data_IF_325325449285
#
_entry.id   IF_325325449285
#
_cell.length_a   1.000
_cell.length_b   1.000
_cell.length_c   1.000
_cell.angle_alpha   90.00
_cell.angle_beta   90.00
_cell.angle_gamma   90.00
#
_symmetry.space_group_name_H-M   'P 1'
#
loop_
_entity.id
_entity.type
_entity.pdbx_description
1 polymer ?
#
# COMPACT_ATOMS: atom_id res chain seq x y z
N UNK A 1 -18.10 1.14 1.57
CA UNK A 1 -17.61 2.23 0.98
C UNK A 1 -18.35 3.39 0.57
N UNK A 2 -18.06 4.68 -0.19
CA UNK A 2 -18.34 5.76 0.14
C UNK A 2 -18.32 6.02 -1.61
N UNK A 3 -19.43 6.47 -2.03
CA UNK A 3 -19.27 6.99 -3.92
C UNK A 3 -18.91 8.97 -3.84
N UNK A 4 -17.46 8.61 -4.19
CA UNK A 4 -16.81 9.92 -5.03
C UNK A 4 -16.77 10.46 -6.06
N UNK A 5 -16.19 11.36 -6.82
CA UNK A 5 -15.95 11.69 -8.06
C UNK A 5 -14.34 11.29 -8.34
N UNK A 6 -14.28 11.20 -9.66
CA UNK A 6 -12.35 10.72 -9.83
C UNK A 6 -11.44 11.68 -9.49
N UNK A 7 -12.21 12.78 -9.81
CA UNK A 7 -11.09 14.02 -9.26
C UNK A 7 -10.96 14.38 -8.13
N UNK A 8 -11.61 13.47 -7.04
CA UNK A 8 -11.15 13.51 -5.45
C UNK A 8 -10.58 12.36 -5.41
N UNK A 9 -10.85 11.05 -5.95
CA UNK A 9 -10.23 9.81 -5.88
C UNK A 9 -8.80 10.19 -6.29
N UNK A 10 -8.80 10.60 -6.96
CA UNK A 10 -7.01 10.93 -7.77
C UNK A 10 -6.16 12.07 -7.29
N UNK A 11 -7.06 12.55 -6.43
CA UNK A 11 -6.18 13.92 -5.64
C UNK A 11 -4.86 12.91 -4.75
N UNK A 12 -3.78 13.56 -5.38
CA UNK A 12 -2.43 13.00 -4.72
C UNK A 12 -1.75 14.30 -4.09
N UNK A 13 -1.69 14.38 -2.22
CA UNK A 13 -1.26 15.47 -1.44
C UNK A 13 -0.11 15.26 -1.12
N UNK A 14 0.85 14.60 -1.88
CA UNK A 14 2.46 14.79 -1.27
C UNK A 14 2.95 15.28 -2.00
N UNK A 15 2.94 15.95 -3.34
CA UNK A 15 3.53 16.96 -4.05
C UNK A 15 2.70 18.09 -4.66
N UNK A 16 3.67 19.54 -4.61
CA UNK A 16 2.57 20.47 -5.41
C UNK A 16 2.39 20.13 -6.92
N UNK A 17 1.29 20.35 -7.43
CA UNK A 17 0.66 20.45 -8.72
C UNK A 17 1.88 19.70 -9.92
N UNK A 18 2.75 21.63 -9.82
CA UNK A 18 3.93 21.55 -11.08
C UNK A 18 5.18 20.44 -10.79
N UNK A 19 5.50 19.77 -9.67
CA UNK A 19 6.19 19.10 -9.28
C UNK A 19 6.08 17.48 -9.16
N UNK A 20 4.75 17.43 -8.78
CA UNK A 20 3.83 15.97 -9.43
C UNK A 20 4.35 15.74 -10.42
N UNK A 21 3.33 16.92 -11.43
CA UNK A 21 3.37 16.96 -13.22
C UNK A 21 4.82 16.11 -13.60
N UNK A 22 5.68 17.24 -12.78
CA UNK A 22 6.92 16.99 -13.65
C UNK A 22 7.88 15.39 -12.94
N UNK A 23 7.85 15.66 -12.27
CA UNK A 23 8.31 14.04 -11.68
C UNK A 23 7.74 12.97 -12.28
N UNK A 24 6.62 12.95 -12.29
CA UNK A 24 5.85 11.74 -12.64
C UNK A 24 5.31 11.51 -14.19
N UNK A 25 5.75 12.40 -15.04
CA UNK A 25 5.69 12.26 -16.07
C UNK A 25 5.81 11.10 -16.83
N UNK A 26 6.93 10.41 -16.61
CA UNK A 26 7.45 9.35 -17.00
C UNK A 26 6.30 8.09 -17.01
N UNK A 27 5.95 8.02 -15.86
CA UNK A 27 4.65 7.14 -15.56
C UNK A 27 2.70 7.74 -15.64
N UNK A 28 2.98 8.63 -16.24
CA UNK A 28 2.01 9.31 -16.80
C UNK A 28 1.53 9.15 -17.94
N UNK A 29 1.89 9.14 -18.58
CA UNK A 29 2.32 8.66 -20.51
C UNK A 29 1.40 7.42 -20.80
N UNK A 30 1.04 8.17 -22.73
CA UNK A 30 0.44 6.53 -22.94
C UNK A 30 1.08 5.57 -23.18
N UNK A 31 2.37 5.40 -23.23
CA UNK A 31 3.19 4.41 -23.47
C UNK A 31 4.32 4.19 -22.26
N UNK A 32 3.75 4.79 -20.90
CA UNK A 32 4.73 4.76 -19.56
C UNK A 32 4.85 2.97 -19.87
N UNK A 33 6.17 2.82 -19.89
CA UNK A 33 7.05 1.17 -19.81
C UNK A 33 6.82 1.01 -18.21
N UNK A 34 7.03 -0.58 -18.23
CA UNK A 34 6.40 -1.44 -16.96
C UNK A 34 8.40 -1.64 -16.78
N UNK A 35 9.18 -0.60 -16.28
CA UNK A 35 10.57 -0.87 -16.01
C UNK A 35 11.03 -0.66 -14.18
N UNK A 36 12.04 -0.57 -14.14
CA UNK A 36 12.47 -0.22 -12.43
C UNK A 36 12.59 1.20 -12.30
N UNK A 37 12.50 1.69 -13.32
CA UNK A 37 12.43 3.76 -13.07
C UNK A 37 10.85 4.24 -12.78
N UNK A 38 10.50 3.55 -13.71
CA UNK A 38 8.52 3.17 -13.06
C UNK A 38 8.27 2.87 -12.33
N UNK A 39 8.41 1.67 -12.15
CA UNK A 39 8.47 1.53 -10.36
C UNK A 39 9.00 1.81 -9.27
N UNK A 40 10.54 2.58 -9.07
CA UNK A 40 10.34 3.55 -8.27
C UNK A 40 9.83 5.01 -8.60
N UNK A 41 9.78 5.36 -9.17
CA UNK A 41 8.59 7.04 -9.32
C UNK A 41 7.14 6.25 -8.61
N UNK A 42 6.81 5.35 -9.11
CA UNK A 42 5.06 4.89 -8.38
C UNK A 42 5.61 4.72 -6.77
N UNK A 43 6.99 4.10 -6.57
CA UNK A 43 6.85 3.71 -5.23
C UNK A 43 7.23 4.64 -4.33
N UNK A 44 7.97 6.04 -4.95
CA UNK A 44 8.07 7.58 -3.94
C UNK A 44 6.91 7.76 -4.07
N UNK A 45 5.87 8.16 -5.32
CA UNK A 45 5.10 8.74 -4.78
C UNK A 45 3.96 7.99 -3.64
N UNK A 46 3.78 6.74 -3.49
CA UNK A 46 3.09 5.92 -2.87
C UNK A 46 4.10 6.36 -1.22
N UNK A 47 4.84 6.38 -1.07
CA UNK A 47 5.87 6.88 0.31
C UNK A 47 5.60 8.19 0.81
N UNK A 48 4.97 8.86 -0.59
CA UNK A 48 4.79 10.13 -0.24
C UNK A 48 3.57 10.57 0.55
N UNK A 49 3.19 9.64 -0.13
CA UNK A 49 1.60 9.50 0.33
C UNK A 49 0.91 9.15 1.77
N UNK A 50 1.91 8.19 2.48
CA UNK A 50 1.95 7.59 3.34
C UNK A 50 3.10 8.85 4.46
N UNK A 51 3.79 9.67 4.28
CA UNK A 51 4.43 10.50 4.52
C UNK A 51 3.41 11.47 4.82
N UNK A 52 2.56 12.10 4.00
CA UNK A 52 1.30 13.09 4.50
C UNK A 52 -0.06 12.52 5.62
N UNK A 53 -0.57 11.08 5.00
CA UNK A 53 -1.25 10.48 5.70
C UNK A 53 -0.74 10.65 7.27
N UNK A 54 0.13 9.99 7.68
CA UNK A 54 0.93 10.09 9.02
C UNK A 54 1.09 11.64 9.59
N UNK A 55 1.05 12.31 8.99
CA UNK A 55 1.57 13.86 9.12
C UNK A 55 -0.25 14.28 9.74
N UNK A 56 -1.11 13.86 8.93
CA UNK A 56 -2.56 14.43 8.99
C UNK A 56 -2.99 13.78 10.55
N UNK A 57 -2.71 12.58 10.42
CA UNK A 57 -3.04 11.29 11.63
C UNK A 57 -2.25 12.14 13.06
N UNK A 58 -0.95 12.38 12.89
CA UNK A 58 -0.39 13.05 14.11
C UNK A 58 -0.69 14.47 14.31
N UNK A 59 -1.31 15.41 13.48
CA UNK A 59 -2.23 16.55 13.67
C UNK A 59 -3.71 16.39 14.27
N UNK A 60 -4.77 14.85 13.99
CA UNK A 60 -5.33 14.91 14.35
C UNK A 60 -5.81 14.29 15.64
N UNK A 61 -4.32 13.66 16.23
CA UNK A 61 -4.33 13.10 17.38
C UNK A 61 -4.01 14.28 18.33
N UNK A 62 -3.10 14.94 18.06
CA UNK A 62 -2.96 16.75 18.47
C UNK A 62 -3.73 17.39 19.07
N UNK A 63 -5.16 17.73 17.71
CA UNK A 63 -6.62 18.14 17.92
C UNK A 63 -7.17 17.72 18.90
N UNK A 64 -7.48 16.22 19.07
CA UNK A 64 -8.43 15.23 19.73
C UNK A 64 -7.63 15.79 21.14
N UNK A 65 -6.52 15.30 21.53
CA UNK A 65 -6.06 16.28 22.84
C UNK A 65 -6.54 16.87 23.45
N UNK A 66 -6.77 17.91 22.92
CA UNK A 66 -7.44 19.58 23.34
C UNK A 66 -8.71 19.09 24.12
N UNK A 67 -9.47 18.19 23.18
CA UNK A 67 -11.07 18.26 23.35
C UNK A 67 -12.05 17.24 23.54
N UNK A 68 -11.19 16.02 23.20
CA UNK A 68 -11.79 14.87 23.15
C UNK A 68 -12.84 14.42 24.42
N UNK A 69 -11.70 14.74 25.62
CA UNK A 69 -12.22 14.31 27.01
C UNK A 69 -13.01 15.51 28.00
N UNK A 70 -13.18 16.74 26.88
CA UNK A 70 -14.19 17.82 27.97
C UNK A 70 -15.56 17.01 28.34
N UNK A 71 -15.78 17.20 29.74
CA UNK A 71 -16.80 17.09 30.12
C UNK A 71 -16.58 15.83 30.94
N UNK A 72 -15.73 14.89 30.34
CA UNK A 72 -16.02 13.47 30.99
C UNK A 72 -15.37 13.89 32.77
N UNK A 73 -15.64 12.22 33.30
CA UNK A 73 -14.94 12.35 34.51
C UNK A 73 -13.44 12.30 34.39
N UNK A 74 -12.93 12.60 35.82
CA UNK A 74 -11.24 12.93 35.54
C UNK A 74 -10.72 10.91 34.82
N UNK A 75 -11.19 10.34 35.81
CA UNK A 75 -10.82 8.40 35.10
C UNK A 75 -10.70 8.34 34.06
N UNK A 76 -11.93 8.96 33.17
CA UNK A 76 -12.34 8.50 31.79
C UNK A 76 -10.89 9.56 31.29
N UNK A 77 -11.21 10.88 31.66
CA UNK A 77 -10.44 11.80 30.78
C UNK A 77 -9.04 11.17 30.79
N UNK A 78 -8.03 10.89 31.85
CA UNK A 78 -6.98 10.14 32.24
C UNK A 78 -6.87 8.98 31.15
N UNK A 79 -7.45 7.76 30.99
CA UNK A 79 -7.78 7.10 29.97
C UNK A 79 -7.66 7.61 29.04
N UNK A 80 -8.64 8.46 28.47
CA UNK A 80 -8.62 8.84 26.76
C UNK A 80 -6.85 9.69 26.79
N UNK A 81 -6.77 10.54 27.56
CA UNK A 81 -5.16 10.77 27.41
C UNK A 81 -4.06 9.72 27.18
N UNK A 82 -3.99 8.60 28.03
CA UNK A 82 -3.48 7.71 28.00
C UNK A 82 -3.15 6.96 26.43
N UNK A 83 -4.38 6.62 26.08
CA UNK A 83 -4.47 6.14 24.84
C UNK A 83 -4.17 7.09 23.63
N UNK A 84 -3.70 7.97 23.79
CA UNK A 84 -3.90 8.94 22.92
C UNK A 84 -2.42 9.39 22.92
N UNK A 85 -1.73 9.12 23.87
CA UNK A 85 -0.29 9.72 24.09
C UNK A 85 0.27 8.46 23.88
N UNK A 86 0.06 6.94 24.70
CA UNK A 86 0.25 6.22 23.48
C UNK A 86 0.36 6.25 21.98
N UNK A 87 -1.33 6.39 21.46
CA UNK A 87 -1.06 6.63 19.97
C UNK A 87 0.21 7.63 19.00
N UNK A 88 0.00 8.88 19.81
CA UNK A 88 1.20 9.96 19.55
C UNK A 88 2.68 9.29 19.17
N UNK A 89 2.75 8.20 20.49
CA UNK A 89 4.03 7.73 20.45
C UNK A 89 4.63 6.91 19.27
N UNK A 90 3.21 6.22 18.76
CA UNK A 90 3.47 5.32 17.80
C UNK A 90 3.73 6.08 16.43
N UNK A 91 2.45 6.81 16.16
CA UNK A 91 2.43 8.17 14.69
C UNK A 91 3.98 8.76 15.14
N UNK A 92 4.20 9.23 16.11
CA UNK A 92 5.79 9.90 15.13
C UNK A 92 6.96 8.56 15.10
N UNK A 93 6.97 7.39 15.87
CA UNK A 93 8.32 6.70 15.49
C UNK A 93 7.66 6.11 13.89
N UNK A 94 6.61 5.87 13.66
CA UNK A 94 6.42 5.31 12.08
C UNK A 94 6.68 6.55 11.12
N UNK A 95 6.20 7.94 11.53
CA UNK A 95 6.33 8.89 10.57
C UNK A 95 8.05 8.92 10.45
N UNK A 96 9.39 8.77 11.57
CA UNK A 96 10.39 8.92 11.39
C UNK A 96 10.42 7.82 10.38
N UNK A 97 10.28 6.72 10.50
CA UNK A 97 10.56 5.31 9.45
C UNK A 97 10.57 6.02 8.26
N UNK A 98 8.93 5.75 7.80
CA UNK A 98 8.53 6.86 6.41
C UNK A 98 9.57 7.35 6.07
N UNK A 99 9.81 8.54 6.64
CA UNK A 99 10.81 9.60 6.04
C UNK A 99 11.73 9.29 5.82
N UNK A 100 12.84 8.31 6.68
CA UNK A 100 13.82 7.35 5.90
C UNK A 100 13.52 7.19 5.13
N UNK A 101 12.49 5.86 5.09
CA UNK A 101 11.91 5.35 3.59
C UNK A 101 12.42 6.27 2.68
N UNK A 102 10.97 7.34 2.77
CA UNK A 102 11.35 8.47 1.89
C UNK A 102 12.25 8.93 0.76
N UNK A 103 13.62 9.16 2.28
CA UNK A 103 14.99 9.52 1.48
C UNK A 103 15.59 8.67 1.08
N UNK A 104 15.65 7.14 1.36
CA UNK A 104 16.05 5.98 0.49
C UNK A 104 15.75 5.95 -1.02
N UNK A 105 14.17 6.10 -1.04
CA UNK A 105 13.87 6.27 -2.42
C UNK A 105 14.29 7.81 -3.44
N UNK A 106 14.37 8.58 -2.65
CA UNK A 106 15.14 9.96 -3.14
C UNK A 106 16.30 9.45 -3.62
N UNK A 107 17.19 8.85 -2.66
CA UNK A 107 18.66 8.80 -3.08
C UNK A 107 18.67 7.81 -4.58
N UNK A 108 17.66 7.15 -4.14
CA UNK A 108 17.75 5.71 -5.52
C UNK A 108 17.34 6.20 -7.15
N UNK A 109 16.54 7.32 -6.55
CA UNK A 109 16.08 8.60 -7.62
C UNK A 109 17.66 9.25 -8.43
N UNK A 110 18.01 10.03 -7.76
CA UNK A 110 18.90 10.85 -7.92
C UNK A 110 20.41 10.01 -8.40
N UNK A 111 20.36 8.71 -7.56
CA UNK A 111 21.58 7.65 -8.26
C UNK A 111 21.38 6.45 -8.70
N UNK A 112 20.80 6.36 -9.66
CA UNK A 112 20.45 5.14 -10.37
C UNK A 112 21.49 4.06 -10.23
N UNK A 113 21.19 2.44 -9.79
CA UNK A 113 21.72 1.38 -9.96
C UNK A 113 22.97 1.37 -8.47
N UNK A 114 22.67 2.35 -7.49
CA UNK A 114 23.90 2.86 -6.40
C UNK A 114 22.44 2.51 -5.42
N UNK A 115 21.74 1.89 -5.55
CA UNK A 115 20.60 2.26 -4.10
C UNK A 115 20.07 1.19 -3.54
N UNK A 116 20.49 -0.61 -3.93
CA UNK A 116 20.17 -1.35 -3.31
C UNK A 116 18.43 -1.58 -3.26
N UNK A 117 17.90 -0.56 -4.24
CA UNK A 117 16.41 -0.88 -5.04
C UNK A 117 16.17 -1.94 -5.60
N UNK A 118 14.80 -2.77 -5.15
CA UNK A 118 14.78 -3.99 -6.11
C UNK A 118 12.91 -3.78 -6.50
N UNK A 119 12.81 -4.08 -7.95
CA UNK A 119 11.51 -4.08 -8.48
C UNK A 119 10.82 -5.38 -8.76
N UNK A 120 9.71 -5.51 -8.77
CA UNK A 120 8.99 -6.71 -9.24
C UNK A 120 7.82 -5.76 -9.53
N UNK A 121 7.24 -6.31 -11.15
CA UNK A 121 5.77 -5.99 -11.61
C UNK A 121 5.68 -6.76 -13.03
N UNK A 122 4.20 -6.56 -12.76
CA UNK A 122 3.32 -7.42 -13.85
C UNK A 122 2.50 -6.51 -14.40
N UNK A 123 1.73 -6.65 -15.64
CA UNK A 123 0.83 -6.05 -16.65
C UNK A 123 -0.06 -6.56 -16.74
N UNK A 124 -1.55 -6.38 -16.99
CA UNK A 124 -2.68 -7.17 -17.05
C UNK A 124 -2.84 -6.83 -19.08
N UNK A 125 -3.91 -7.85 -19.22
CA UNK A 125 -3.99 -7.37 -20.89
C UNK A 125 -4.94 -6.73 -20.88
N UNK A 126 -5.57 -6.22 -19.72
CA UNK A 126 -6.76 -5.04 -19.55
C UNK A 126 -6.26 -3.73 -18.53
N UNK A 127 -7.56 -3.07 -18.33
CA UNK A 127 -7.77 -2.60 -17.06
C UNK A 127 -8.70 -3.18 -15.91
N UNK A 128 -7.85 -3.35 -14.73
CA UNK A 128 -8.86 -3.83 -13.71
C UNK A 128 -9.94 -2.85 -13.68
N UNK A 129 -10.91 -3.18 -12.60
CA UNK A 129 -12.11 -2.39 -11.87
C UNK A 129 -11.42 -1.40 -10.89
N UNK A 130 -10.18 -1.67 -10.34
CA UNK A 130 -9.85 -1.03 -9.10
C UNK A 130 -8.12 -0.43 -9.33
N UNK A 131 -7.57 0.35 -8.62
CA UNK A 131 -6.76 1.33 -8.37
C UNK A 131 -6.32 1.15 -6.81
N UNK A 132 -5.03 0.92 -6.18
CA UNK A 132 -3.85 1.04 -5.04
C UNK A 132 -3.06 1.53 -5.20
N UNK A 133 -2.69 2.56 -4.42
CA UNK A 133 -1.14 2.44 -3.48
C UNK A 133 -0.98 2.95 -2.66
N UNK A 134 0.38 2.43 -1.70
CA UNK A 134 0.81 2.77 -0.66
C UNK A 134 1.80 1.85 -0.10
N UNK A 135 2.26 1.98 1.01
CA UNK A 135 3.38 1.03 1.52
C UNK A 135 3.55 0.50 2.78
N UNK A 136 3.97 -0.23 2.85
CA UNK A 136 3.65 -1.34 4.20
C UNK A 136 4.41 -2.60 4.72
N UNK A 137 4.69 -3.02 5.88
CA UNK A 137 5.36 -3.92 6.43
C UNK A 137 4.95 -5.44 5.63
N UNK A 138 5.26 -6.46 5.33
CA UNK A 138 4.65 -7.61 4.87
C UNK A 138 5.28 -8.73 6.24
N UNK A 139 3.79 -8.75 6.47
CA UNK A 139 3.32 -10.05 7.64
C UNK A 139 3.48 -11.38 7.54
N UNK A 140 2.39 -11.31 6.08
CA UNK A 140 2.61 -12.80 6.41
C UNK A 140 2.57 -12.75 4.45
N UNK A 141 2.24 -14.03 3.85
CA UNK A 141 2.45 -13.76 2.54
C UNK A 141 1.04 -14.71 1.91
N UNK A 142 1.08 -15.27 0.74
CA UNK A 142 0.14 -15.72 0.04
C UNK A 142 -0.31 -17.58 0.50
N UNK A 143 0.54 -17.58 1.07
CA UNK A 143 0.80 -19.36 1.63
C UNK A 143 0.06 -19.08 2.79
N UNK A 144 -0.08 -18.11 3.58
CA UNK A 144 -0.09 -17.88 5.14
C UNK A 144 1.09 -18.01 5.60
N UNK A 145 2.41 -18.00 5.60
CA UNK A 145 3.35 -18.06 6.33
C UNK A 145 3.58 -16.49 6.83
N UNK A 146 4.06 -17.05 8.41
CA UNK A 146 4.47 -15.46 8.64
C UNK A 146 5.64 -15.03 8.42
N UNK A 147 5.84 -14.34 7.55
CA UNK A 147 7.09 -13.69 7.20
C UNK A 147 8.09 -12.28 8.33
N UNK A 148 7.21 -12.19 9.15
CA UNK A 148 7.64 -11.26 10.23
C UNK A 148 6.89 -11.60 11.82
N UNK A 149 7.59 -11.88 12.45
CA UNK A 149 7.11 -11.49 13.67
C UNK A 149 7.38 -9.95 14.31
N UNK A 150 6.44 -9.37 14.95
CA UNK A 150 6.74 -8.20 15.55
C UNK A 150 7.79 -7.73 16.79
N UNK A 151 8.33 -9.12 17.49
CA UNK A 151 9.46 -9.25 18.33
C UNK A 151 10.82 -9.65 17.43
N UNK A 152 10.75 -9.27 16.22
CA UNK A 152 12.59 -10.12 15.48
C UNK A 152 12.97 -8.51 15.53
N UNK A 153 14.34 -8.88 15.87
CA UNK A 153 15.29 -7.78 15.69
C UNK A 153 15.91 -7.68 13.83
N UNK A 154 15.38 -8.32 13.24
CA UNK A 154 15.74 -8.44 11.58
C UNK A 154 15.24 -6.83 10.80
N UNK A 155 15.97 -6.68 9.83
CA UNK A 155 15.68 -5.12 9.46
C UNK A 155 14.14 -5.25 8.95
N UNK A 156 13.85 -4.29 8.82
CA UNK A 156 12.27 -3.58 8.67
C UNK A 156 12.46 -3.46 7.14
N UNK A 157 11.84 -4.41 6.60
CA UNK A 157 11.97 -4.06 5.28
C UNK A 157 10.48 -3.58 4.61
N UNK A 158 9.91 -2.09 4.63
CA UNK A 158 8.73 -1.92 3.98
C UNK A 158 8.61 -2.06 2.79
N UNK A 159 7.21 -2.52 1.69
CA UNK A 159 7.80 -2.38 0.40
C UNK A 159 6.44 -1.64 -0.05
N UNK A 160 6.64 -0.83 -1.40
CA UNK A 160 5.71 0.21 -2.23
C UNK A 160 4.66 -0.62 -3.01
N UNK A 161 3.48 -0.78 -2.82
CA UNK A 161 2.79 -1.38 -3.89
C UNK A 161 1.70 -0.47 -4.60
N UNK A 162 2.20 -0.71 -5.55
CA UNK A 162 1.08 0.54 -6.99
C UNK A 162 -0.12 -0.49 -7.50
N UNK A 163 -1.40 -0.31 -7.79
CA UNK A 163 -1.91 -0.98 -8.65
C UNK A 163 -2.73 0.38 -9.61
N UNK A 164 -1.85 0.50 -10.22
CA UNK A 164 -2.28 1.72 -11.35
C UNK A 164 -2.42 1.34 -12.75
N UNK A 165 -3.09 2.24 -13.89
CA UNK A 165 -3.22 2.17 -15.46
C UNK A 165 -2.15 2.62 -15.57
N UNK A 166 -1.02 2.13 -16.63
CA UNK A 166 -0.16 2.57 -17.07
C UNK A 166 -0.07 2.58 -18.80
N UNK A 167 -0.21 3.40 -19.67
CA UNK A 167 -0.62 3.62 -20.81
C UNK A 167 -2.15 2.81 -20.50
N UNK A 168 -2.84 1.91 -21.50
CA UNK A 168 -3.93 1.37 -21.88
C UNK A 168 -4.53 0.07 -20.97
N UNK A 169 -3.90 -0.35 -19.92
CA UNK A 169 -3.68 -1.75 -19.19
C UNK A 169 -3.16 -1.19 -17.74
N UNK A 170 -3.62 -1.86 -17.00
CA UNK A 170 -3.11 -2.05 -15.36
C UNK A 170 -2.08 -2.58 -15.33
N UNK A 171 -1.10 -2.19 -14.57
CA UNK A 171 0.19 -2.64 -14.11
C UNK A 171 -0.15 -2.79 -12.23
N UNK A 172 0.69 -4.17 -12.02
CA UNK A 172 0.97 -4.09 -10.35
C UNK A 172 2.21 -4.19 -10.19
N UNK A 173 2.50 -2.75 -9.28
CA UNK A 173 4.24 -3.19 -9.13
C UNK A 173 4.48 -2.72 -8.23
N UNK A 174 5.52 -3.56 -7.63
CA UNK A 174 6.55 -3.68 -6.32
C UNK A 174 7.68 -3.00 -5.81
N UNK A 175 8.27 -2.46 -4.91
CA UNK A 175 9.39 -1.49 -5.11
C UNK A 175 9.80 -1.65 -3.22
N UNK A 176 11.25 -2.58 -3.22
CA UNK A 176 11.11 -2.38 -1.81
C UNK A 176 13.09 -2.03 -2.02
N UNK A 177 13.52 -2.20 -0.73
CA UNK A 177 14.56 -2.23 -0.57
C UNK A 177 15.09 -3.50 0.76
N UNK A 178 15.91 -4.05 0.48
CA UNK A 178 16.54 -5.00 1.77
C UNK A 178 17.37 -6.31 1.33
N UNK A 179 18.36 -7.28 1.98
CA UNK A 179 18.81 -8.55 1.40
C UNK A 179 17.53 -9.13 0.77
N UNK A 180 18.17 -10.12 -0.19
CA UNK A 180 17.29 -11.11 -1.17
C UNK A 180 16.16 -12.21 -0.54
N UNK A 181 16.60 -12.22 1.10
CA UNK A 181 15.79 -12.86 2.12
C UNK A 181 14.90 -12.31 2.60
N UNK A 182 15.02 -10.84 3.00
CA UNK A 182 13.65 -9.76 3.40
C UNK A 182 11.79 -10.24 3.09
N UNK A 183 11.70 -9.63 4.03
CA UNK A 183 10.20 -10.02 4.07
C UNK A 183 9.69 -9.49 3.22
N UNK A 184 10.04 -8.19 2.41
CA UNK A 184 9.33 -7.90 0.71
C UNK A 184 9.92 -8.80 -0.15
N UNK A 185 10.83 -9.49 0.05
CA UNK A 185 10.99 -10.12 -1.27
C UNK A 185 10.22 -11.69 -0.79
N UNK A 186 10.07 -12.06 -0.06
CA UNK A 186 9.03 -13.55 0.46
C UNK A 186 8.05 -13.37 0.07
N UNK A 187 7.66 -12.34 0.35
CA UNK A 187 5.62 -11.84 -0.41
C UNK A 187 5.80 -12.01 -1.70
N UNK A 188 7.11 -10.98 -2.41
CA UNK A 188 7.11 -11.29 -3.69
C UNK A 188 6.91 -12.29 -4.51
N UNK A 189 8.14 -13.19 -3.91
CA UNK A 189 8.18 -14.63 -4.48
C UNK A 189 7.14 -15.28 -4.25
N UNK A 190 6.25 -15.15 -3.52
CA UNK A 190 5.09 -15.85 -2.99
C UNK A 190 4.19 -15.43 -4.26
N UNK A 191 3.62 -14.33 -4.05
CA UNK A 191 3.21 -13.49 -5.54
C UNK A 191 3.56 -13.90 -6.53
N UNK A 192 4.50 -13.81 -7.20
CA UNK A 192 5.15 -14.51 -8.09
C UNK A 192 4.80 -16.06 -8.33
N UNK A 193 4.56 -16.80 -7.53
CA UNK A 193 4.73 -18.24 -7.38
C UNK A 193 3.40 -18.55 -7.85
N UNK A 194 1.89 -17.54 -7.87
CA UNK A 194 0.40 -17.68 -8.11
C UNK A 194 0.88 -17.75 -9.64
N UNK A 195 -0.01 -18.59 -10.20
CA UNK A 195 -0.92 -18.51 -11.34
C UNK A 195 -1.58 -17.45 -11.92
N UNK A 196 -0.94 -16.97 -13.14
CA UNK A 196 -1.22 -15.46 -14.19
C UNK A 196 -2.70 -15.15 -13.82
N UNK A 197 -3.65 -16.03 -13.84
CA UNK A 197 -4.81 -15.46 -13.64
C UNK A 197 -5.31 -14.91 -12.15
N UNK A 198 -4.56 -15.92 -11.08
CA UNK A 198 -4.87 -15.50 -9.50
C UNK A 198 -4.07 -14.17 -9.50
N UNK A 199 -3.30 -13.35 -10.26
CA UNK A 199 -2.89 -12.50 -9.47
C UNK A 199 -3.10 -11.34 -10.05
N UNK A 200 -4.75 -11.04 -10.53
CA UNK A 200 -5.42 -10.10 -9.95
C UNK A 200 -5.88 -10.00 -8.85
N UNK A 201 -6.55 -11.12 -8.38
CA UNK A 201 -7.32 -11.58 -7.17
C UNK A 201 -6.54 -10.89 -6.34
N UNK A 202 -5.53 -11.94 -6.41
CA UNK A 202 -4.30 -12.05 -5.37
C UNK A 202 -3.66 -10.08 -5.16
N UNK A 203 -3.67 -9.16 -5.90
CA UNK A 203 -3.32 -7.81 -6.03
C UNK A 203 -4.46 -7.22 -5.39
N UNK A 204 -5.85 -7.88 -5.43
CA UNK A 204 -7.07 -7.04 -4.74
C UNK A 204 -7.13 -7.09 -3.41
N UNK A 205 -7.15 -8.49 -2.60
CA UNK A 205 -7.08 -8.93 -1.54
C UNK A 205 -5.75 -8.47 -0.86
N UNK A 206 -4.77 -8.17 -1.27
CA UNK A 206 -2.82 -7.63 -0.60
C UNK A 206 -3.83 -5.54 -0.81
N UNK A 207 -4.19 -5.59 -1.65
CA UNK A 207 -4.78 -3.77 -1.53
C UNK A 207 -5.64 -3.82 -0.19
N UNK A 208 -6.53 -4.68 -0.01
CA UNK A 208 -7.62 -4.45 0.82
C UNK A 208 -7.29 -4.34 2.03
N UNK A 209 -6.12 -5.72 2.20
CA UNK A 209 -5.87 -5.90 3.45
C UNK A 209 -4.72 -4.89 4.15
N UNK A 210 -3.87 -4.19 2.66
CA UNK A 210 -2.56 -3.12 3.34
C UNK A 210 -3.22 -1.84 3.13
N UNK A 211 -4.13 -0.86 2.25
CA UNK A 211 -4.06 -0.15 1.77
C UNK A 211 -5.19 0.41 1.99
N UNK A 212 -5.31 1.69 2.69
CA UNK A 212 -6.26 2.65 3.12
C UNK A 212 -6.68 3.38 1.36
N UNK A 213 -5.78 3.91 0.93
CA UNK A 213 -5.93 4.42 -0.36
C UNK A 213 -5.99 3.21 -1.27
N UNK A 214 -7.12 2.68 -1.67
CA UNK A 214 -7.92 2.23 -2.80
C UNK A 214 -9.32 2.33 -3.01
N UNK A 215 -9.51 2.19 -4.17
CA UNK A 215 -10.47 2.87 -5.12
C UNK A 215 -10.81 1.75 -6.13
N UNK A 216 -12.21 1.47 -6.38
CA UNK A 216 -13.29 0.48 -7.48
C UNK A 216 -13.89 1.30 -7.91
N UNK A 217 -13.86 0.74 -9.46
CA UNK A 217 -15.51 1.22 -9.76
C UNK A 217 -16.72 1.41 -9.35
N UNK A 218 -17.78 1.73 -9.58
CA UNK A 218 -19.38 1.78 -8.47
C UNK A 218 -19.73 0.67 -9.01
N UNK A 219 -19.70 0.71 -10.54
CA UNK A 219 -20.17 -0.74 -11.15
C UNK A 219 -20.08 -2.45 -11.06
N UNK A 220 -18.63 -1.96 -10.74
CA UNK A 220 -17.97 -3.82 -9.99
C UNK A 220 -18.39 -4.07 -8.96
N UNK A 221 -18.68 -2.54 -8.12
CA UNK A 221 -18.97 -3.22 -6.54
C UNK A 221 -19.89 -3.23 -6.00
N UNK A 222 -21.11 -3.08 -7.12
CA UNK A 222 -22.52 -3.06 -6.56
C UNK A 222 -22.60 -4.81 -7.29
N UNK A 223 -22.02 -5.21 -8.51
CA UNK A 223 -21.88 -6.71 -9.18
C UNK A 223 -21.53 -7.43 -8.51
N UNK A 224 -20.78 -7.36 -7.20
CA UNK A 224 -20.15 -8.45 -6.35
C UNK A 224 -21.40 -9.06 -5.77
N UNK A 225 -21.27 -10.62 -5.86
CA UNK A 225 -22.24 -11.44 -4.16
C UNK A 225 -21.89 -10.16 -2.98
N UNK A 226 -23.25 -10.08 -2.24
CA UNK A 226 -23.06 -9.90 -1.02
C UNK A 226 -22.05 -10.06 0.04
N UNK A 227 -21.80 -11.74 -0.02
CA UNK A 227 -20.96 -12.28 0.97
C UNK A 227 -19.33 -11.71 0.49
N UNK A 228 -19.19 -11.24 -0.91
CA UNK A 228 -17.76 -10.96 -1.16
C UNK A 228 -17.64 -9.49 -0.36
N UNK A 229 -18.77 -8.60 -0.84
CA UNK A 229 -18.38 -7.34 -0.09
C UNK A 229 -18.36 -6.83 1.22
N UNK A 230 -19.11 -8.33 2.18
CA UNK A 230 -19.14 -8.03 3.37
C UNK A 230 -17.73 -8.57 3.87
N UNK A 231 -17.43 -9.68 3.53
CA UNK A 231 -15.87 -9.90 3.76
C UNK A 231 -14.64 -8.66 3.26
N UNK A 232 -15.13 -8.10 2.14
CA UNK A 232 -13.70 -6.92 1.63
C UNK A 232 -13.88 -5.99 2.75
N UNK A 233 -15.43 -5.38 3.01
CA UNK A 233 -15.39 -4.20 4.17
C UNK A 233 -14.56 -4.89 5.91
N UNK A 234 -14.52 -6.14 5.63
CA UNK A 234 -14.12 -6.81 6.81
C UNK A 234 -12.74 -6.41 6.76
N UNK A 235 -12.07 -6.72 5.39
CA UNK A 235 -10.99 -6.92 5.19
C UNK A 235 -10.17 -5.50 5.64
N UNK A 236 -10.75 -4.29 4.61
CA UNK A 236 -10.33 -2.90 4.81
C UNK A 236 -10.81 -2.37 6.41
N UNK A 237 -11.45 -2.56 7.12
CA UNK A 237 -11.50 -2.91 8.50
C UNK A 237 -10.46 -3.48 9.88
N UNK A 238 -10.07 -4.34 9.44
CA UNK A 238 -8.72 -5.23 9.58
C UNK A 238 -7.91 -4.65 9.82
N UNK A 239 -7.14 -4.26 8.71
CA UNK A 239 -6.08 -3.03 8.57
C UNK A 239 -6.20 -1.75 9.23
N UNK A 240 -6.84 -1.47 10.43
CA UNK A 240 -7.09 -0.67 11.27
C UNK A 240 -6.87 -1.44 12.76
N UNK A 241 -7.14 -2.69 12.68
CA UNK A 241 -6.83 -3.18 14.15
C UNK A 241 -5.64 -3.68 15.22
N UNK A 242 -5.46 -3.32 16.36
CA UNK A 242 -3.91 -3.36 16.64
C UNK A 242 -3.55 -4.34 17.60
N UNK A 243 -3.47 -5.58 16.29
CA UNK A 243 -3.16 -6.77 16.25
C UNK A 243 -2.63 -7.21 15.28
N UNK A 244 -1.77 -8.78 15.70
CA UNK A 244 -0.98 -9.29 14.44
C UNK A 244 -2.17 -9.80 13.25
N UNK A 245 -1.29 -9.26 12.36
CA UNK A 245 -2.60 -9.74 10.87
C UNK A 245 -3.02 -11.29 11.33
N UNK A 246 -4.16 -11.98 10.85
CA UNK A 246 -4.40 -13.13 10.68
C UNK A 246 -3.39 -13.58 9.27
N UNK A 247 -3.04 -14.77 9.90
CA UNK A 247 -2.25 -15.56 8.76
C UNK A 247 -2.81 -16.39 7.54
N UNK A 248 -4.27 -15.88 7.52
CA UNK A 248 -5.04 -16.33 6.53
C UNK A 248 -5.51 -15.46 5.53
N UNK A 249 -5.33 -13.97 6.01
CA UNK A 249 -5.52 -12.88 5.61
C UNK A 249 -5.54 -12.78 3.97
N UNK A 250 -4.08 -12.89 3.34
CA UNK A 250 -3.90 -13.52 2.10
C UNK A 250 -4.18 -14.61 1.17
N UNK A 251 -4.69 -15.62 1.86
CA UNK A 251 -4.98 -17.01 1.28
C UNK A 251 -5.95 -16.57 0.38
N UNK A 252 -5.84 -16.86 -0.63
CA UNK A 252 -6.83 -16.73 -2.20
C UNK A 252 -8.01 -17.61 -1.90
N UNK A 253 -9.27 -17.58 -2.00
CA UNK A 253 -10.37 -18.55 -1.58
C UNK A 253 -10.98 -18.34 -3.51
N UNK A 254 -10.71 -18.10 -4.48
CA UNK A 254 -11.39 -17.78 -5.50
C UNK A 254 -13.00 -17.11 -5.46
N UNK A 255 -13.08 -16.11 -4.84
CA UNK A 255 -13.94 -15.44 -5.07
C UNK A 255 -13.94 -14.28 -5.71
N UNK A 256 -13.09 -13.84 -6.87
CA UNK A 256 -13.47 -12.56 -8.09
C UNK A 256 -12.78 -13.73 -8.83
N UNK A 257 -12.70 -13.79 -10.20
CA UNK A 257 -12.06 -13.87 -11.31
C UNK A 257 -12.35 -12.94 -12.04
N UNK A 258 -11.27 -12.18 -12.86
CA UNK A 258 -11.22 -11.04 -13.53
C UNK A 258 -10.98 -11.19 -14.79
N UNK A 259 -10.42 -12.25 -15.26
CA UNK A 259 -10.40 -13.11 -16.38
C UNK A 259 -9.13 -12.36 -16.80
N UNK A 260 -8.48 -11.39 -16.10
CA UNK A 260 -7.07 -11.03 -16.43
C UNK A 260 -5.81 -11.74 -16.35
N UNK A 261 -5.21 -12.13 -17.94
CA UNK A 261 -3.99 -12.56 -17.59
C UNK A 261 -3.29 -11.54 -18.00
N UNK A 262 -1.73 -11.87 -16.96
CA UNK A 262 -0.16 -11.47 -17.28
C UNK A 262 0.39 -11.40 -18.52
N UNK A 263 0.59 -10.71 -18.81
CA UNK A 263 1.66 -10.14 -20.45
C UNK A 263 2.96 -9.90 -20.59
N UNK A 264 3.03 -9.25 -19.27
CA UNK A 264 4.60 -8.39 -19.28
C UNK A 264 4.67 -8.94 -17.56
N UNK A 265 5.87 -9.18 -17.26
CA UNK A 265 6.66 -9.09 -16.34
C UNK A 265 7.95 -8.42 -15.99
N UNK A 266 7.85 -7.56 -15.21
CA UNK A 266 9.54 -7.11 -14.92
C UNK A 266 9.88 -7.26 -13.41
N UNK A 267 11.30 -8.18 -13.63
CA UNK A 267 11.70 -8.47 -12.36
C UNK A 267 13.48 -7.95 -12.56
N UNK A 268 13.24 -7.03 -11.66
CA UNK A 268 14.79 -6.34 -11.04
C UNK A 268 15.14 -6.64 -9.85
N UNK A 269 14.89 -7.57 -8.86
CA UNK A 269 15.16 -8.84 -8.06
C UNK A 269 16.59 -9.00 -7.88
N UNK A 270 18.19 -8.07 -7.33
CA UNK A 270 19.57 -8.69 -7.26
C UNK A 270 19.31 -10.04 -6.65
#
# INVERSE_FOLDING_TARGET
>A
MRAIGVSIASVFPGYCSPHDAELFKYVECEKSPLDTTAALLLSMRAVAYEVFAKETQLNGINAKSKFMDQGLPFHLQSLVQNVLHSDRIGVEQGMADIRALAGRYQAAYDAPGSSGFHAFGIRFDRILPFAAAGAFFAEVDFQGRVLRRVDSRDAISQIALNIATLGQSTCVTFGWFGESDCAAAKLVDSFNALDDYQKAEASLVLALEHLENFFCSPSWWDELPEGNRSRFDQSIAGGMTRGARDPNALVMRGDVDFGAKVVETLDSRI
#
